data_IF_825037365397
#
_entry.id   IF_825037365397
#
_cell.length_a   1.000
_cell.length_b   1.000
_cell.length_c   1.000
_cell.angle_alpha   90.00
_cell.angle_beta   90.00
_cell.angle_gamma   90.00
#
_symmetry.space_group_name_H-M   'P 1'
#
loop_
_entity.id
_entity.type
_entity.pdbx_description
1 polymer ?
#
# COMPACT_ATOMS: atom_id res chain seq x y z
N UNK A 1 -14.59 0.13 16.95
CA UNK A 1 -13.71 -1.12 17.43
C UNK A 1 -12.65 -1.19 16.90
N UNK A 2 -12.07 -1.18 15.48
CA UNK A 2 -11.26 -1.77 14.89
C UNK A 2 -10.52 -0.59 14.05
N UNK A 3 -11.17 0.51 14.36
CA UNK A 3 -10.36 2.13 14.19
C UNK A 3 -9.70 2.35 15.39
N UNK A 4 -9.97 2.55 16.35
CA UNK A 4 -9.65 2.25 17.96
C UNK A 4 -8.77 1.73 18.65
N UNK A 5 -8.47 -0.03 18.10
CA UNK A 5 -7.29 -0.89 17.74
C UNK A 5 -6.34 -0.65 17.29
N UNK A 6 -6.93 -0.15 15.64
CA UNK A 6 -5.49 0.44 15.07
C UNK A 6 -4.97 1.46 15.85
N UNK A 7 -5.16 2.36 15.97
CA UNK A 7 -5.07 3.53 17.10
C UNK A 7 -4.32 3.39 18.03
N UNK A 8 -4.16 2.57 18.54
CA UNK A 8 -4.26 2.27 20.16
C UNK A 8 -2.48 1.15 19.95
N UNK A 9 -2.92 0.86 18.71
CA UNK A 9 -1.60 -0.37 18.67
C UNK A 9 -0.38 0.92 17.49
N UNK A 10 -1.08 1.65 17.12
CA UNK A 10 -0.07 2.84 16.37
C UNK A 10 0.58 3.99 17.53
N UNK A 11 -0.07 4.63 18.67
CA UNK A 11 -0.40 5.40 19.89
C UNK A 11 -0.96 6.91 19.19
N UNK A 12 -1.83 6.61 18.46
CA UNK A 12 -3.27 7.66 17.72
C UNK A 12 -4.31 7.82 18.86
N UNK A 13 -4.83 9.25 19.12
CA UNK A 13 -6.07 9.06 19.53
C UNK A 13 -6.97 9.62 18.19
N UNK A 14 -8.35 9.24 18.66
CA UNK A 14 -9.07 9.80 17.69
C UNK A 14 -9.97 10.49 18.58
N UNK A 15 -9.70 12.24 17.87
CA UNK A 15 -9.83 13.37 18.35
C UNK A 15 -11.92 13.25 18.31
N UNK A 16 -12.22 12.80 17.71
CA UNK A 16 -13.92 13.12 16.83
C UNK A 16 -13.90 12.30 14.99
N UNK A 17 -15.55 12.03 15.09
CA UNK A 17 -15.77 11.74 14.33
C UNK A 17 -16.96 12.23 14.14
N UNK A 18 -17.78 11.68 12.99
CA UNK A 18 -19.42 11.97 12.38
C UNK A 18 -20.00 10.54 11.83
N UNK A 19 -21.06 10.39 12.06
CA UNK A 19 -21.54 9.07 11.76
C UNK A 19 -23.31 9.14 11.20
N UNK A 20 -23.45 9.52 9.86
CA UNK A 20 -24.58 9.42 9.29
C UNK A 20 -25.05 8.77 8.20
N UNK A 21 -26.47 8.42 8.52
CA UNK A 21 -27.37 7.46 8.00
C UNK A 21 -28.17 7.82 6.82
N UNK A 22 -28.03 7.51 5.44
CA UNK A 22 -28.69 8.38 4.26
C UNK A 22 -28.94 7.38 3.22
N UNK A 23 -30.19 7.55 2.97
CA UNK A 23 -30.61 6.51 1.38
C UNK A 23 -29.90 7.04 -0.17
N UNK A 24 -29.07 8.09 0.41
CA UNK A 24 -28.26 8.25 -1.03
C UNK A 24 -26.85 7.65 -1.67
N UNK A 25 -26.52 7.02 -0.18
CA UNK A 25 -25.31 6.08 -0.55
C UNK A 25 -25.75 4.62 -0.33
N UNK A 26 -25.27 3.42 -1.18
CA UNK A 26 -25.91 2.30 -1.05
C UNK A 26 -24.85 1.83 -0.43
N UNK A 27 -23.63 2.22 -0.14
CA UNK A 27 -22.84 1.25 0.81
C UNK A 27 -21.64 2.06 1.50
N UNK A 28 -21.45 1.26 2.51
CA UNK A 28 -20.92 2.01 3.55
C UNK A 28 -19.94 3.03 2.96
N UNK A 29 -19.21 4.59 3.55
CA UNK A 29 -18.26 5.07 2.97
C UNK A 29 -17.52 6.05 4.11
N UNK A 30 -16.46 5.73 4.17
CA UNK A 30 -15.66 5.81 5.42
C UNK A 30 -14.48 7.08 5.15
N UNK A 31 -14.54 8.10 5.37
CA UNK A 31 -13.14 9.31 5.05
C UNK A 31 -12.13 9.35 6.58
N UNK A 32 -11.11 9.33 6.33
CA UNK A 32 -10.38 9.58 7.69
C UNK A 32 -9.02 10.43 7.00
N UNK A 33 -8.91 11.21 8.26
CA UNK A 33 -8.07 12.47 8.25
C UNK A 33 -7.19 12.54 9.92
N UNK A 34 -5.69 11.77 9.51
CA UNK A 34 -4.87 11.87 9.54
C UNK A 34 -3.97 14.02 10.29
N UNK A 35 -3.75 13.56 11.53
CA UNK A 35 -2.69 15.04 12.20
C UNK A 35 -1.91 13.95 12.95
N UNK A 36 -0.57 14.87 12.15
CA UNK A 36 1.01 14.85 13.23
C UNK A 36 1.52 15.32 12.77
N UNK A 37 2.23 15.70 14.04
CA UNK A 37 3.26 16.83 14.26
C UNK A 37 4.72 15.73 14.16
N UNK A 38 6.40 16.79 13.81
CA UNK A 38 7.10 16.64 13.57
C UNK A 38 7.95 17.28 13.63
N UNK A 39 9.42 17.34 14.08
CA UNK A 39 10.41 18.07 14.29
C UNK A 39 10.78 18.32 12.18
N UNK A 40 10.51 19.47 11.83
CA UNK A 40 11.25 20.13 9.99
C UNK A 40 12.66 19.15 10.01
N UNK A 41 13.31 19.09 10.44
CA UNK A 41 14.58 17.82 10.36
C UNK A 41 14.32 16.81 9.80
N UNK A 42 13.57 16.24 10.32
CA UNK A 42 12.79 14.83 10.14
C UNK A 42 12.01 14.33 9.19
N UNK A 43 11.44 16.18 8.36
CA UNK A 43 10.55 16.04 7.22
C UNK A 43 10.79 15.28 6.02
N UNK A 44 10.65 14.11 5.19
CA UNK A 44 10.85 13.45 3.88
C UNK A 44 9.87 13.93 3.09
N UNK A 45 10.80 14.44 1.89
CA UNK A 45 9.63 15.00 0.95
C UNK A 45 10.79 14.49 -0.53
N UNK A 46 9.74 14.27 -1.57
CA UNK A 46 10.22 14.22 -2.36
C UNK A 46 11.44 15.09 -3.19
N UNK A 47 11.08 16.50 -2.88
CA UNK A 47 12.54 16.77 -3.56
C UNK A 47 13.95 16.70 -2.44
N UNK A 48 13.95 15.46 -1.58
CA UNK A 48 15.14 15.41 -0.93
C UNK A 48 15.84 14.47 -1.88
N UNK A 49 15.25 13.82 -2.82
CA UNK A 49 15.83 12.86 -4.00
C UNK A 49 17.07 13.63 -4.75
N UNK A 50 17.69 12.27 -4.59
CA UNK A 50 19.01 12.95 -5.64
C UNK A 50 19.28 11.75 -6.50
N UNK A 51 20.10 12.39 -7.80
CA UNK A 51 20.56 11.25 -8.94
C UNK A 51 21.17 10.43 -8.34
N UNK A 52 21.41 9.32 -8.48
CA UNK A 52 22.51 8.13 -7.92
C UNK A 52 22.09 7.63 -6.75
N UNK A 53 21.08 7.70 -6.07
CA UNK A 53 20.36 6.86 -5.04
C UNK A 53 19.41 5.91 -5.23
N UNK A 54 20.08 4.58 -4.62
CA UNK A 54 19.34 3.37 -4.57
C UNK A 54 17.24 3.89 -4.40
N UNK A 55 16.87 2.57 -4.99
CA UNK A 55 15.32 2.53 -4.80
C UNK A 55 15.24 0.81 -4.24
N UNK A 56 14.68 1.25 -3.33
CA UNK A 56 14.05 0.11 -2.21
C UNK A 56 12.56 0.09 -2.19
N UNK A 57 12.18 -1.21 -2.85
CA UNK A 57 10.80 -1.56 -2.56
C UNK A 57 11.00 -2.49 -1.34
N UNK A 58 9.73 -2.60 -0.36
CA UNK A 58 9.68 -3.61 0.59
C UNK A 58 8.70 -3.91 0.26
N UNK A 59 8.60 -5.05 1.19
CA UNK A 59 7.71 -6.09 0.84
C UNK A 59 7.48 -6.90 -0.63
N UNK A 60 6.17 -6.67 -0.43
CA UNK A 60 5.88 -7.34 -2.36
C UNK A 60 4.83 -6.44 -2.48
N UNK A 61 4.87 -6.41 -3.66
CA UNK A 61 3.59 -5.49 -4.94
C UNK A 61 2.44 -5.93 -4.50
N UNK A 62 1.17 -5.47 -5.44
CA UNK A 62 -0.41 -6.08 -5.16
C UNK A 62 -0.68 -6.55 -4.58
N UNK A 63 -0.37 -6.03 -2.51
CA UNK A 63 -1.00 -6.94 -1.83
C UNK A 63 -2.37 -6.60 -1.57
N UNK A 64 -2.76 -5.32 -1.30
CA UNK A 64 -3.80 -4.93 -1.34
C UNK A 64 -4.92 -5.36 -2.38
N UNK A 65 -4.49 -4.81 -3.20
CA UNK A 65 -5.63 -5.29 -4.02
C UNK A 65 -6.08 -7.21 -4.55
N UNK A 66 -4.79 -7.71 -4.14
CA UNK A 66 -4.74 -8.68 -3.76
C UNK A 66 -5.62 -9.57 -2.73
N UNK A 67 -5.95 -9.10 -1.55
CA UNK A 67 -6.18 -9.28 -0.54
C UNK A 67 -7.93 -9.31 -0.83
N UNK A 68 -8.12 -7.95 -1.15
CA UNK A 68 -9.80 -7.36 -1.78
C UNK A 68 -10.46 -8.55 -2.86
N UNK A 69 -9.11 -8.70 -4.19
CA UNK A 69 -9.67 -9.89 -4.56
C UNK A 69 -10.08 -11.24 -4.14
N UNK A 70 -9.27 -11.45 -3.76
CA UNK A 70 -9.27 -12.67 -2.67
C UNK A 70 -10.36 -13.07 -1.93
N UNK A 71 -10.44 -11.76 -0.76
CA UNK A 71 -11.85 -11.80 -0.40
C UNK A 71 -13.40 -11.92 -0.75
N UNK A 72 -13.26 -10.56 -1.74
CA UNK A 72 -14.45 -10.41 -2.57
C UNK A 72 -14.56 -11.29 -3.92
N UNK A 73 -13.69 -11.93 -4.13
CA UNK A 73 -14.37 -13.43 -5.27
C UNK A 73 -13.82 -14.80 -4.86
N UNK A 74 -13.75 -14.79 -3.51
CA UNK A 74 -13.10 -16.32 -2.96
C UNK A 74 -14.19 -17.48 -3.87
N UNK A 75 -15.45 -17.84 -3.81
CA UNK A 75 -15.92 -18.94 -4.73
C UNK A 75 -16.19 -18.66 -5.90
N UNK A 76 -15.43 -17.73 -6.57
CA UNK A 76 -15.12 -17.87 -8.34
C UNK A 76 -13.52 -18.09 -8.45
N UNK A 77 -12.31 -17.88 -7.68
CA UNK A 77 -11.57 -18.25 -7.26
C UNK A 77 -11.42 -19.59 -7.17
N UNK A 78 -11.89 -20.12 -6.05
CA UNK A 78 -12.05 -21.40 -5.69
C UNK A 78 -12.68 -22.40 -6.74
N UNK A 79 -12.74 -22.17 -7.73
CA UNK A 79 -13.05 -22.91 -9.07
C UNK A 79 -12.05 -23.31 -10.00
N UNK A 80 -11.01 -22.62 -9.83
CA UNK A 80 -9.65 -22.16 -10.26
C UNK A 80 -8.19 -22.91 -9.41
N UNK A 81 -8.43 -22.06 -8.39
CA UNK A 81 -7.38 -22.48 -7.86
C UNK A 81 -7.30 -22.93 -6.52
N UNK A 82 -6.34 -23.82 -5.74
CA UNK A 82 -6.91 -24.55 -4.11
C UNK A 82 -6.79 -23.73 -3.21
N UNK A 83 -7.39 -23.83 -2.15
CA UNK A 83 -8.00 -23.15 -1.16
C UNK A 83 -6.79 -22.72 -0.82
N UNK A 84 -5.63 -23.17 -0.29
CA UNK A 84 -4.13 -22.61 0.11
C UNK A 84 -3.56 -21.31 -0.72
N UNK A 85 -3.63 -21.13 -1.65
CA UNK A 85 -3.40 -19.84 -2.87
C UNK A 85 -4.26 -18.86 -1.98
N UNK A 86 -5.84 -19.19 -2.08
CA UNK A 86 -6.94 -18.09 -1.53
C UNK A 86 -6.54 -17.40 -0.35
N UNK A 87 -6.28 -18.59 0.50
CA UNK A 87 -6.33 -18.28 2.48
C UNK A 87 -5.22 -17.18 2.28
N UNK A 88 -3.89 -17.15 1.67
CA UNK A 88 -2.70 -16.76 1.84
C UNK A 88 -3.06 -15.28 0.74
N UNK A 89 -3.79 -15.23 0.28
CA UNK A 89 -3.79 -14.19 -0.24
C UNK A 89 -4.59 -13.16 0.46
N UNK A 90 -5.33 -13.98 1.26
CA UNK A 90 -6.57 -13.58 2.27
C UNK A 90 -5.85 -12.72 3.19
N UNK A 91 -5.00 -13.37 3.73
CA UNK A 91 -3.81 -13.20 5.07
C UNK A 91 -3.00 -12.07 4.22
N UNK A 92 -2.88 -11.46 3.20
CA UNK A 92 -1.87 -10.18 2.76
C UNK A 92 -2.25 -8.96 3.34
N UNK A 93 -3.53 -8.85 4.25
CA UNK A 93 -3.91 -7.69 5.03
C UNK A 93 -2.54 -7.50 6.56
N UNK A 94 -2.33 -8.33 6.70
CA UNK A 94 -1.31 -8.39 7.62
C UNK A 94 -0.06 -7.81 7.52
N UNK A 95 0.56 -7.26 6.27
CA UNK A 95 1.52 -6.62 5.62
C UNK A 95 1.10 -5.59 4.93
N UNK A 96 0.05 -5.16 5.47
CA UNK A 96 -0.44 -4.25 4.78
C UNK A 96 0.30 -2.44 5.44
N UNK A 97 0.15 -2.54 6.39
CA UNK A 97 1.12 -1.38 7.91
C UNK A 97 2.00 -0.95 7.11
N UNK A 98 2.50 0.27 6.99
CA UNK A 98 3.85 0.37 6.33
C UNK A 98 4.79 1.60 7.45
N UNK A 99 3.85 1.60 8.75
CA UNK A 99 4.56 1.72 9.77
C UNK A 99 5.68 1.43 10.20
N UNK A 100 5.95 0.54 10.20
CA UNK A 100 7.87 -0.27 10.60
C UNK A 100 8.41 -0.07 9.72
N UNK A 101 7.89 -0.15 8.40
CA UNK A 101 9.27 0.34 7.64
C UNK A 101 9.45 1.69 7.55
N UNK A 102 8.79 2.25 7.53
CA UNK A 102 8.64 3.98 7.37
C UNK A 102 9.49 4.69 8.53
N UNK A 103 9.74 3.61 9.73
CA UNK A 103 10.40 3.99 10.86
C UNK A 103 11.65 3.80 11.03
N UNK A 104 11.98 2.45 10.34
CA UNK A 104 13.38 2.07 9.99
C UNK A 104 14.04 2.82 9.00
N UNK A 105 13.39 3.08 7.63
CA UNK A 105 13.47 4.40 6.75
C UNK A 105 14.21 5.60 7.81
N UNK A 106 13.36 5.91 8.20
CA UNK A 106 13.74 7.49 8.89
C UNK A 106 14.94 7.28 9.74
N UNK A 107 14.92 6.08 10.48
CA UNK A 107 16.32 5.89 11.26
C UNK A 107 17.42 5.73 10.62
N UNK A 108 17.46 4.89 9.61
CA UNK A 108 18.75 4.95 8.05
C UNK A 108 18.63 6.24 7.67
N UNK A 109 18.16 7.12 7.39
CA UNK A 109 18.25 8.13 6.73
C UNK A 109 17.81 8.48 5.08
N UNK A 110 16.86 7.55 5.14
CA UNK A 110 16.37 7.77 4.11
C UNK A 110 15.70 9.19 3.15
N UNK A 111 15.94 9.62 1.91
CA UNK A 111 15.88 10.78 1.39
C UNK A 111 14.19 11.18 1.17
N UNK A 112 13.47 10.07 1.16
CA UNK A 112 12.18 10.01 0.73
C UNK A 112 11.35 8.94 0.79
N UNK A 113 10.16 8.99 0.60
CA UNK A 113 9.48 7.25 1.09
C UNK A 113 8.20 7.97 0.41
N UNK A 114 7.34 6.59 -0.35
CA UNK A 114 6.25 6.99 -0.82
C UNK A 114 5.16 5.72 -0.65
N UNK A 115 4.33 5.46 -0.52
CA UNK A 115 3.27 4.06 -0.22
C UNK A 115 2.57 3.96 -1.55
N UNK A 116 2.12 2.72 -2.34
CA UNK A 116 2.07 2.12 -3.42
C UNK A 116 0.65 1.73 -3.13
N UNK A 117 -0.01 3.07 -3.61
CA UNK A 117 -1.51 3.28 -3.76
C UNK A 117 -2.00 2.65 -5.12
N UNK A 118 -2.81 4.31 -5.79
CA UNK A 118 -3.36 4.06 -6.48
C UNK A 118 -2.52 4.39 -8.05
N UNK A 119 -2.91 3.50 -9.07
CA UNK A 119 -1.42 3.39 -10.24
C UNK A 119 0.02 2.27 -9.99
N UNK A 120 -0.84 1.49 -8.85
CA UNK A 120 0.76 0.92 -8.03
C UNK A 120 2.21 1.33 -7.86
N UNK A 121 2.84 0.41 -8.22
CA UNK A 121 4.39 0.75 -8.24
C UNK A 121 4.54 1.58 -9.08
N UNK A 122 4.30 1.29 -10.53
CA UNK A 122 4.90 2.17 -12.02
C UNK A 122 3.77 4.05 -11.37
N UNK A 123 2.45 3.92 -11.01
CA UNK A 123 2.12 5.15 -10.13
C UNK A 123 3.29 6.14 -9.28
N UNK A 124 3.25 4.94 -7.93
CA UNK A 124 4.84 5.54 -7.33
C UNK A 124 6.04 6.41 -7.85
N UNK A 125 6.95 5.04 -8.86
CA UNK A 125 7.82 5.90 -9.47
C UNK A 125 7.63 7.09 -10.10
N UNK A 126 6.46 7.20 -10.77
CA UNK A 126 6.21 8.27 -11.60
C UNK A 126 6.01 9.67 -10.77
N UNK A 127 5.24 9.35 -9.82
CA UNK A 127 4.80 10.40 -8.50
C UNK A 127 6.29 11.06 -7.78
N UNK A 128 6.95 10.20 -7.78
CA UNK A 128 8.56 10.27 -7.07
C UNK A 128 9.71 11.15 -8.20
N UNK A 129 9.48 10.38 -9.20
CA UNK A 129 10.40 10.85 -10.24
C UNK A 129 10.09 12.72 -10.79
N UNK A 130 8.82 12.35 -10.90
CA UNK A 130 8.46 13.99 -11.36
C UNK A 130 8.38 14.95 -10.23
N UNK A 131 8.03 14.29 -9.28
CA UNK A 131 8.08 15.43 -8.20
C UNK A 131 9.31 15.80 -7.57
N UNK A 132 10.59 14.93 -7.96
CA UNK A 132 11.72 15.18 -7.60
C UNK A 132 12.69 15.72 -8.88
N UNK A 133 12.59 16.04 -10.37
CA UNK A 133 12.46 16.46 -11.39
C UNK A 133 13.98 15.34 -11.85
N UNK A 134 14.01 14.32 -11.44
CA UNK A 134 14.77 13.25 -11.63
C UNK A 134 13.71 12.02 -12.83
N UNK A 135 15.00 11.28 -13.68
CA UNK A 135 15.20 10.11 -14.37
C UNK A 135 14.83 8.91 -13.23
N UNK A 136 14.63 7.80 -13.57
CA UNK A 136 14.44 6.44 -12.68
C UNK A 136 15.01 5.34 -13.71
N UNK A 137 15.65 4.24 -13.37
CA UNK A 137 15.87 3.33 -13.91
C UNK A 137 15.55 2.30 -13.06
N UNK A 138 15.40 1.60 -13.38
CA UNK A 138 14.16 0.27 -12.69
C UNK A 138 14.19 -1.46 -13.54
N UNK A 139 14.53 -1.91 -12.94
CA UNK A 139 14.92 -3.31 -13.39
C UNK A 139 13.88 -4.04 -12.79
N UNK A 140 12.60 -4.22 -13.91
CA UNK A 140 11.22 -4.93 -13.41
C UNK A 140 11.35 -6.25 -12.34
N UNK A 141 12.43 -6.95 -12.69
CA UNK A 141 12.50 -8.42 -12.97
C UNK A 141 12.99 -7.72 -10.87
N UNK A 142 13.24 -7.21 -10.58
CA UNK A 142 13.79 -7.21 -9.06
C UNK A 142 12.72 -6.75 -7.87
N UNK A 143 11.75 -6.13 -8.93
CA UNK A 143 10.22 -6.05 -8.21
C UNK A 143 9.95 -6.96 -7.16
N UNK A 144 10.01 -7.25 -5.79
CA UNK A 144 9.67 -8.21 -5.13
C UNK A 144 7.78 -8.45 -5.38
N UNK A 145 7.32 -9.54 -5.77
CA UNK A 145 5.88 -9.92 -6.34
C UNK A 145 5.82 -11.41 -5.48
N UNK A 146 4.81 -11.55 -4.84
CA UNK A 146 3.95 -13.00 -4.78
C UNK A 146 3.46 -13.69 -5.67
N UNK A 147 3.29 -15.17 -5.75
CA UNK A 147 2.89 -16.15 -6.90
C UNK A 147 1.50 -15.76 -6.34
N UNK A 148 0.98 -15.90 -5.53
CA UNK A 148 -0.02 -15.79 -5.14
C UNK A 148 -1.30 -14.29 -5.96
N UNK A 149 -0.23 -13.11 -6.10
CA UNK A 149 -0.89 -12.11 -6.76
C UNK A 149 -0.48 -12.20 -8.24
N UNK A 150 0.30 -12.58 -8.70
CA UNK A 150 0.93 -13.33 -10.24
C UNK A 150 -0.67 -13.39 -10.75
N UNK A 151 -0.86 -14.94 -10.31
CA UNK A 151 -2.09 -15.89 -10.53
C UNK A 151 -3.48 -15.51 -10.04
N UNK A 152 -3.84 -14.52 -9.56
CA UNK A 152 -4.93 -14.12 -9.31
C UNK A 152 -5.09 -12.70 -10.16
N UNK A 153 -4.04 -11.72 -10.41
CA UNK A 153 -3.72 -10.95 -11.60
C UNK A 153 -3.52 -11.40 -12.81
N UNK A 154 -3.21 -12.27 -13.18
CA UNK A 154 -3.60 -12.73 -14.42
C UNK A 154 -4.99 -13.47 -14.73
N UNK A 155 -5.53 -14.37 -13.51
CA UNK A 155 -6.73 -14.55 -13.84
C UNK A 155 -7.90 -13.76 -14.17
N UNK A 156 -7.74 -11.92 -13.65
CA UNK A 156 -8.82 -10.95 -13.39
C UNK A 156 -8.27 -10.21 -15.00
N UNK A 157 -7.13 -10.65 -15.39
CA UNK A 157 -6.59 -9.59 -16.78
C UNK A 157 -5.80 -8.36 -15.98
N UNK A 158 -5.44 -8.39 -15.04
CA UNK A 158 -4.75 -6.81 -14.47
C UNK A 158 -3.60 -7.18 -14.53
N UNK A 159 -2.83 -5.95 -14.18
CA UNK A 159 -1.38 -5.84 -14.53
C UNK A 159 -0.91 -5.63 -12.98
N UNK A 160 -0.07 -6.96 -12.38
CA UNK A 160 -0.02 -6.38 -10.70
C UNK A 160 1.14 -5.02 -10.12
N UNK A 161 1.72 -4.39 -11.80
CA UNK A 161 2.11 -3.24 -11.18
C UNK A 161 2.17 -2.10 -11.23
N UNK A 162 0.37 -2.05 -11.33
CA UNK A 162 -0.68 -1.02 -11.32
C UNK A 162 -1.51 -0.99 -10.65
N UNK A 163 -1.83 -2.14 -9.53
CA UNK A 163 -2.34 -2.07 -8.63
C UNK A 163 -2.33 -1.92 -7.09
N UNK A 164 -2.66 -1.72 -6.13
CA UNK A 164 -2.51 -1.21 -4.92
C UNK A 164 -1.95 -2.05 -4.38
N UNK A 165 -0.76 -1.86 -3.59
CA UNK A 165 -0.07 -2.58 -2.72
C UNK A 165 -0.01 -2.49 -0.89
N UNK A 166 -0.22 -0.88 -0.92
CA UNK A 166 -0.42 -0.21 0.74
C UNK A 166 0.88 0.58 1.04
#
# INVERSE_FOLDING_TARGET
>A
QDAEETCEKLHMEILGGHTEITNVVKQPLISVTGVGKMKKENLRTVSQIRPDQDIIVTKWIGLEATTILAKEKEDELKKRFPAVLIDTAKDFDQYLSVVPESRIAVEHGVSSMHDITEGGVFGAFWEMASGAGVGLEVDLKKIPIRQETVEICNYFGVNPYQIMSS
#
